data_IF_298317197145
#
_entry.id   IF_298317197145
#
_cell.length_a   1.000
_cell.length_b   1.000
_cell.length_c   1.000
_cell.angle_alpha   90.00
_cell.angle_beta   90.00
_cell.angle_gamma   90.00
#
_symmetry.space_group_name_H-M   'P 1'
#
loop_
_entity.id
_entity.type
_entity.pdbx_description
1 polymer ?
#
# COMPACT_ATOMS: atom_id res chain seq x y z
N UNK A 1 -9.28 -7.67 15.83
CA UNK A 1 -8.42 -7.19 14.37
C UNK A 1 -6.85 -6.97 15.34
N UNK A 2 -6.11 -7.95 15.16
CA UNK A 2 -4.43 -8.10 15.59
C UNK A 2 -4.02 -6.59 14.86
N UNK A 3 -3.00 -6.64 15.39
CA UNK A 3 -2.21 -5.08 15.11
C UNK A 3 -0.60 -6.08 14.35
N UNK A 4 -0.01 -5.74 13.38
CA UNK A 4 0.72 -6.59 12.04
C UNK A 4 1.83 -4.98 11.76
N UNK A 5 3.02 -5.25 12.81
CA UNK A 5 4.13 -4.42 12.29
C UNK A 5 4.80 -5.24 11.08
N UNK A 6 5.09 -4.00 9.56
CA UNK A 6 5.50 -4.54 8.66
C UNK A 6 6.86 -4.06 8.71
N UNK A 7 7.88 -4.66 8.28
CA UNK A 7 9.24 -4.35 8.18
C UNK A 7 9.95 -4.91 6.57
N UNK A 8 10.36 -3.80 5.99
CA UNK A 8 10.83 -3.50 4.71
C UNK A 8 12.40 -3.05 4.50
N UNK A 9 13.43 -4.36 3.28
CA UNK A 9 14.43 -3.58 3.05
C UNK A 9 14.66 -2.40 2.34
N UNK A 10 14.86 -1.52 2.68
CA UNK A 10 15.20 -0.04 1.97
C UNK A 10 15.77 -0.51 0.84
N UNK A 11 15.36 0.12 -0.09
CA UNK A 11 15.42 0.27 -1.57
C UNK A 11 15.22 -1.01 -2.20
N UNK A 12 14.36 -1.88 -1.82
CA UNK A 12 14.16 -3.63 -2.44
C UNK A 12 12.36 -2.98 -2.67
N UNK A 13 11.70 -2.10 -3.31
CA UNK A 13 10.35 -1.89 -3.35
C UNK A 13 9.95 -2.82 -2.76
N UNK A 14 9.53 -2.79 -1.53
CA UNK A 14 8.35 -3.90 -0.25
C UNK A 14 8.75 -5.07 -1.05
N UNK A 15 9.90 -5.80 -1.72
CA UNK A 15 9.36 -7.11 -2.69
C UNK A 15 10.55 -8.09 -1.46
N UNK A 16 11.54 -7.69 -0.57
CA UNK A 16 11.94 -8.17 0.04
C UNK A 16 11.31 -7.23 1.84
N UNK A 17 10.43 -8.08 2.42
CA UNK A 17 9.23 -7.60 3.26
C UNK A 17 9.15 -8.87 4.32
N UNK A 18 9.15 -9.13 5.87
CA UNK A 18 8.08 -9.69 6.92
C UNK A 18 8.01 -9.13 8.12
N UNK A 19 6.71 -9.80 8.66
CA UNK A 19 5.72 -9.06 9.60
C UNK A 19 6.00 -9.73 10.52
N UNK A 20 5.24 -8.75 11.80
CA UNK A 20 5.39 -9.62 13.13
C UNK A 20 4.02 -9.37 13.71
N UNK A 21 3.38 -10.03 14.47
CA UNK A 21 2.29 -9.82 15.48
C UNK A 21 2.63 -8.62 16.49
N UNK A 22 2.17 -8.35 16.90
CA UNK A 22 2.67 -6.91 18.02
C UNK A 22 2.07 -7.67 18.99
N UNK A 23 0.76 -8.45 19.13
CA UNK A 23 0.63 -9.31 20.52
C UNK A 23 1.14 -10.29 20.69
N UNK A 24 2.23 -10.88 19.68
CA UNK A 24 3.58 -12.16 20.71
C UNK A 24 4.30 -11.28 22.03
N UNK A 25 4.30 -12.36 22.68
CA UNK A 25 5.03 -11.89 23.71
C UNK A 25 6.70 -11.75 23.13
N UNK A 26 6.91 -12.82 22.41
CA UNK A 26 8.31 -12.88 21.38
C UNK A 26 8.82 -11.49 20.38
N UNK A 27 7.70 -10.51 20.99
CA UNK A 27 7.96 -9.75 19.50
C UNK A 27 8.91 -8.59 20.06
N UNK A 28 9.32 -8.41 20.47
CA UNK A 28 10.23 -7.16 21.26
C UNK A 28 12.03 -7.73 20.85
N UNK A 29 12.24 -9.51 20.76
CA UNK A 29 13.10 -10.06 20.84
C UNK A 29 13.31 -10.18 19.02
N UNK A 30 11.83 -10.43 18.57
CA UNK A 30 12.08 -10.78 17.03
C UNK A 30 12.28 -9.63 16.21
N UNK A 31 11.56 -8.30 16.80
CA UNK A 31 11.69 -6.86 16.61
C UNK A 31 13.59 -6.82 15.86
N UNK A 32 14.21 -6.84 17.28
CA UNK A 32 15.19 -6.18 17.37
C UNK A 32 16.32 -7.26 16.40
N UNK A 33 16.18 -8.64 16.17
CA UNK A 33 16.61 -9.47 15.49
C UNK A 33 16.71 -9.02 13.78
N UNK A 34 15.14 -8.55 13.51
CA UNK A 34 14.57 -8.53 11.86
C UNK A 34 15.41 -6.73 12.23
N UNK A 35 15.61 -5.82 12.66
CA UNK A 35 16.31 -4.53 13.02
C UNK A 35 17.90 -3.99 12.29
N UNK A 36 18.51 -5.47 13.35
CA UNK A 36 19.47 -5.89 12.96
C UNK A 36 20.09 -6.71 11.67
N UNK A 37 19.09 -7.14 11.10
CA UNK A 37 19.51 -7.54 9.86
C UNK A 37 19.15 -6.46 8.43
N UNK A 38 18.76 -5.09 8.85
CA UNK A 38 18.53 -4.33 8.32
C UNK A 38 17.76 -3.50 7.39
N UNK A 39 16.78 -4.97 8.27
CA UNK A 39 15.35 -4.24 7.75
C UNK A 39 14.89 -3.07 8.69
N UNK A 40 13.58 -2.24 7.90
CA UNK A 40 13.44 -0.93 8.50
C UNK A 40 11.73 -1.10 8.24
N UNK A 41 11.16 -0.26 9.62
CA UNK A 41 9.57 -0.38 10.35
C UNK A 41 8.76 0.60 9.03
N UNK A 42 8.17 0.01 8.17
CA UNK A 42 7.22 0.56 7.60
C UNK A 42 6.11 1.19 8.41
N UNK A 43 6.26 2.88 7.52
CA UNK A 43 5.43 3.79 8.20
C UNK A 43 4.13 3.31 9.50
N UNK A 44 3.35 2.48 8.51
CA UNK A 44 1.98 2.47 9.66
C UNK A 44 1.84 0.98 9.87
N UNK A 45 0.95 0.77 11.12
CA UNK A 45 0.60 -0.75 11.60
C UNK A 45 -0.73 -1.06 10.31
N UNK A 46 -0.49 -2.46 9.91
CA UNK A 46 -1.62 -2.86 9.87
C UNK A 46 -2.95 -3.60 10.80
N UNK A 47 -3.97 -3.67 10.52
CA UNK A 47 -5.06 -4.23 11.37
C UNK A 47 -5.71 -5.32 10.13
N UNK A 48 -5.54 -6.34 10.99
CA UNK A 48 -5.56 -7.54 10.07
C UNK A 48 -5.92 -8.87 11.41
N UNK A 49 -7.36 -9.71 10.97
CA UNK A 49 -7.51 -10.68 11.79
C UNK A 49 -7.56 -11.82 11.48
N UNK A 50 -6.61 -11.84 10.32
CA UNK A 50 -5.48 -13.15 10.33
C UNK A 50 -3.97 -12.37 9.27
N UNK A 51 -3.00 -13.37 9.74
CA UNK A 51 -2.08 -13.06 8.71
C UNK A 51 -1.95 -12.80 7.42
N UNK A 52 -2.99 -13.55 6.94
CA UNK A 52 -3.29 -13.86 5.10
C UNK A 52 -3.96 -12.00 5.10
N UNK A 53 -5.07 -11.87 5.62
CA UNK A 53 -5.53 -10.58 4.97
C UNK A 53 -4.11 -9.30 6.18
N UNK A 54 -3.73 -9.39 6.57
CA UNK A 54 -2.54 -8.54 6.68
C UNK A 54 -1.68 -8.64 5.77
N UNK A 55 -1.07 -9.51 4.95
CA UNK A 55 -0.59 -9.70 3.93
C UNK A 55 -1.36 -9.35 2.16
N UNK A 56 -2.03 -9.37 2.68
CA UNK A 56 -3.14 -8.77 1.14
C UNK A 56 -2.80 -7.46 1.46
N UNK A 57 -3.97 -6.56 2.66
CA UNK A 57 -3.42 -5.21 3.24
C UNK A 57 -2.03 -4.79 2.96
N UNK A 58 -1.05 -5.48 2.48
CA UNK A 58 0.53 -4.93 2.91
C UNK A 58 0.80 -4.93 1.10
N UNK A 59 0.54 -6.23 0.10
CA UNK A 59 0.79 -5.69 -0.92
C UNK A 59 -0.40 -5.67 -1.61
N UNK A 60 -1.52 -4.85 -1.25
CA UNK A 60 -2.21 -3.87 -1.89
C UNK A 60 -1.67 -2.83 -2.06
N UNK A 61 -0.59 -2.26 -1.54
CA UNK A 61 -0.36 -0.89 -0.99
C UNK A 61 -1.16 0.05 -0.59
N UNK A 62 -2.20 -0.86 0.11
CA UNK A 62 -3.37 -0.39 1.53
C UNK A 62 -2.48 0.74 2.40
N UNK A 63 -1.73 1.34 2.37
CA UNK A 63 -1.55 2.28 3.57
C UNK A 63 -3.59 3.13 3.82
N UNK A 64 -3.78 3.43 4.85
CA UNK A 64 -5.08 3.72 4.93
C UNK A 64 -5.57 5.18 4.43
N UNK A 65 -4.76 6.06 3.77
CA UNK A 65 -4.69 7.20 3.51
C UNK A 65 -4.95 7.25 1.78
N UNK A 66 -4.76 6.12 1.09
CA UNK A 66 -4.63 6.03 -0.10
C UNK A 66 -6.27 5.95 -0.66
N UNK A 67 -6.82 5.03 0.31
CA UNK A 67 -8.96 4.53 -0.09
C UNK A 67 -9.73 6.13 -0.10
N UNK A 68 -9.03 7.02 0.81
CA UNK A 68 -9.86 8.14 0.45
C UNK A 68 -9.49 9.43 -0.51
N UNK A 69 -7.68 8.89 -1.13
CA UNK A 69 -7.66 9.82 -2.67
C UNK A 69 -8.22 9.57 -3.48
N UNK A 70 -8.18 7.98 -3.82
CA UNK A 70 -8.38 7.22 -4.88
C UNK A 70 -9.83 7.38 -5.71
N UNK A 71 -11.04 7.74 -4.51
CA UNK A 71 -12.03 7.67 -5.04
C UNK A 71 -12.50 9.45 -5.27
N UNK A 72 -11.65 10.23 -5.71
CA UNK A 72 -11.82 11.55 -6.18
C UNK A 72 -11.03 11.75 -7.57
N UNK A 73 -11.83 11.90 -8.74
CA UNK A 73 -11.59 12.47 -10.48
C UNK A 73 -10.66 11.48 -10.95
N UNK A 74 -10.25 10.17 -10.93
CA UNK A 74 -9.78 9.42 -12.05
C UNK A 74 -10.71 9.30 -13.13
N UNK A 75 -12.30 9.10 -12.65
CA UNK A 75 -13.14 9.09 -13.86
C UNK A 75 -13.70 10.27 -14.16
N UNK A 76 -13.39 11.47 -13.83
CA UNK A 76 -13.80 12.64 -14.76
C UNK A 76 -12.62 12.82 -14.83
N UNK A 77 -11.38 13.00 -15.00
CA UNK A 77 -10.36 12.96 -15.85
C UNK A 77 -10.07 12.47 -17.23
N UNK A 78 -10.37 10.92 -16.70
CA UNK A 78 -10.69 9.93 -18.03
C UNK A 78 -11.93 10.49 -18.68
N UNK A 79 -12.99 10.78 -18.40
CA UNK A 79 -14.32 11.46 -19.26
C UNK A 79 -13.62 12.29 -20.15
N UNK A 80 -13.32 13.34 -19.49
CA UNK A 80 -12.99 14.61 -20.00
C UNK A 80 -11.64 14.43 -21.21
N UNK A 81 -10.83 13.29 -20.67
CA UNK A 81 -9.93 13.43 -22.33
C UNK A 81 -10.54 12.48 -22.62
N UNK A 82 -11.28 11.37 -22.75
CA UNK A 82 -11.91 10.56 -24.39
C UNK A 82 -13.08 12.22 -25.01
N UNK A 83 -13.79 12.66 -24.20
CA UNK A 83 -14.49 14.01 -25.15
C UNK A 83 -13.51 14.70 -25.87
N UNK A 84 -12.65 14.79 -25.12
CA UNK A 84 -11.33 16.26 -25.60
C UNK A 84 -10.34 15.12 -26.65
N UNK A 85 -10.63 13.90 -26.98
CA UNK A 85 -9.84 12.95 -28.09
C UNK A 85 -11.41 12.83 -28.82
N UNK A 86 -12.59 12.70 -28.89
CA UNK A 86 -13.64 12.64 -29.65
C UNK A 86 -13.96 14.10 -30.35
N UNK A 87 -13.58 14.91 -29.80
CA UNK A 87 -13.65 16.46 -30.54
C UNK A 87 -12.86 17.05 -31.10
N UNK A 88 -11.35 16.78 -30.75
CA UNK A 88 -10.59 16.62 -32.08
C UNK A 88 -10.01 15.76 -32.72
N UNK A 89 -10.87 14.92 -33.28
CA UNK A 89 -11.27 13.82 -34.27
C UNK A 89 -12.83 14.46 -34.75
N UNK A 90 -13.48 14.39 -34.30
CA UNK A 90 -14.99 14.80 -34.91
C UNK A 90 -14.93 16.28 -35.45
N UNK A 91 -14.27 17.00 -34.68
CA UNK A 91 -14.76 18.70 -34.82
C UNK A 91 -13.61 18.79 -36.07
N UNK A 92 -13.03 18.53 -36.97
CA UNK A 92 -12.15 19.18 -37.90
C UNK A 92 -13.10 19.41 -38.85
N UNK A 93 -14.14 20.71 -38.66
CA UNK A 93 -14.27 21.39 -39.76
C UNK A 93 -13.70 21.75 -40.63
N UNK A 94 -13.41 21.33 -42.24
CA UNK A 94 -12.98 22.06 -43.41
C UNK A 94 -13.84 23.49 -43.12
#
# INVERSE_FOLDING_TARGET
MAKYQFFCIPNSDRKQYTFLDMASSSFLQEKSAILDQGFEVEDDVIYADTPEDAVEKFKSNFIYAVDEYGKADVGYGFAVFIQSIYKMVFNKKA
#
